data_IF_918620777755
#
_entry.id   IF_918620777755
#
_cell.length_a   1.000
_cell.length_b   1.000
_cell.length_c   1.000
_cell.angle_alpha   90.00
_cell.angle_beta   90.00
_cell.angle_gamma   90.00
#
_symmetry.space_group_name_H-M   'P 1'
#
loop_
_entity.id
_entity.type
_entity.pdbx_description
1 polymer ?
#
# COMPACT_ATOMS: atom_id res chain seq x y z
N UNK A 1 -5.75 8.31 11.50
CA UNK A 1 -4.33 7.56 11.62
C UNK A 1 -3.45 8.22 11.84
N UNK A 2 -2.84 8.97 10.51
CA UNK A 2 -1.38 9.20 9.85
C UNK A 2 -1.56 10.97 9.74
N UNK A 3 -2.38 11.33 9.75
CA UNK A 3 -2.30 13.18 9.50
C UNK A 3 -2.16 13.19 7.98
N UNK A 4 -2.43 14.59 7.26
CA UNK A 4 -3.13 14.85 5.71
C UNK A 4 -1.66 15.15 4.98
N UNK A 5 -0.69 15.69 6.33
CA UNK A 5 0.64 16.40 6.26
C UNK A 5 1.69 15.20 5.63
N UNK A 6 1.35 14.20 6.36
CA UNK A 6 2.45 12.74 6.21
C UNK A 6 2.27 11.77 5.20
N UNK A 7 0.66 12.37 4.19
CA UNK A 7 0.45 11.33 3.27
C UNK A 7 0.25 11.85 1.86
N UNK A 8 0.83 10.49 1.20
CA UNK A 8 1.26 11.56 -0.24
C UNK A 8 1.07 10.41 -1.27
N UNK A 9 0.52 10.66 -2.36
CA UNK A 9 0.45 9.52 -3.50
C UNK A 9 1.60 9.40 -4.08
N UNK A 10 1.70 7.68 -4.56
CA UNK A 10 3.00 7.67 -5.47
C UNK A 10 2.53 7.69 -6.50
N UNK A 11 3.90 8.12 -7.27
CA UNK A 11 3.85 8.74 -8.72
C UNK A 11 4.75 7.49 -8.95
N UNK A 12 3.88 6.68 -10.32
CA UNK A 12 4.34 5.66 -11.19
C UNK A 12 5.57 6.17 -12.43
N UNK A 13 5.91 5.12 -11.85
CA UNK A 13 7.45 5.58 -12.91
C UNK A 13 7.42 5.44 -14.55
N UNK A 14 7.21 6.66 -15.19
CA UNK A 14 6.63 6.72 -16.11
C UNK A 14 8.07 7.38 -17.29
N UNK A 15 8.15 6.62 -18.63
CA UNK A 15 9.39 7.30 -19.25
C UNK A 15 9.48 9.11 -19.57
N UNK A 16 8.74 9.40 -19.31
CA UNK A 16 8.68 11.05 -19.20
C UNK A 16 9.19 11.78 -18.52
N UNK A 17 9.18 10.56 -16.94
CA UNK A 17 10.12 11.25 -15.52
C UNK A 17 10.95 10.32 -15.85
N UNK A 18 11.19 9.37 -16.24
CA UNK A 18 12.85 8.65 -16.12
C UNK A 18 14.32 9.07 -16.37
N UNK A 19 14.49 10.43 -16.60
CA UNK A 19 15.80 10.95 -16.68
C UNK A 19 15.94 12.13 -15.75
N UNK A 20 15.14 12.45 -15.02
CA UNK A 20 15.09 13.79 -14.05
C UNK A 20 15.99 12.89 -12.87
N UNK A 21 17.55 13.63 -12.18
CA UNK A 21 17.87 13.48 -11.09
C UNK A 21 17.46 13.86 -10.29
N UNK A 22 17.36 12.90 -9.11
CA UNK A 22 16.58 13.62 -7.66
C UNK A 22 15.12 13.65 -7.69
N UNK A 23 14.90 12.89 -8.34
CA UNK A 23 13.09 12.29 -8.11
C UNK A 23 12.46 12.03 -6.72
N UNK A 24 11.46 12.62 -6.16
CA UNK A 24 10.37 12.48 -5.40
C UNK A 24 9.36 11.50 -6.13
N UNK A 25 9.03 10.23 -5.72
CA UNK A 25 8.12 9.47 -6.47
C UNK A 25 7.08 9.39 -5.64
N UNK A 26 6.38 10.35 -5.03
CA UNK A 26 5.82 11.10 -4.15
C UNK A 26 5.11 11.91 -4.13
N UNK A 27 4.10 12.82 -4.17
CA UNK A 27 3.78 14.46 -3.80
C UNK A 27 1.79 14.38 -3.46
N UNK A 28 1.86 15.55 -3.39
CA UNK A 28 0.30 15.77 -2.75
C UNK A 28 -0.63 16.23 -3.82
N UNK A 29 0.01 16.06 -5.30
CA UNK A 29 -1.10 16.13 -6.25
C UNK A 29 -1.75 14.66 -7.02
N UNK A 30 -3.12 14.64 -7.05
CA UNK A 30 -3.26 13.02 -7.47
C UNK A 30 -2.93 12.76 -9.12
N UNK A 31 -2.24 11.39 -9.47
CA UNK A 31 -1.96 11.33 -10.49
C UNK A 31 -2.84 10.94 -11.59
N UNK A 32 -2.97 11.14 -12.49
CA UNK A 32 -3.98 11.12 -13.90
C UNK A 32 -4.21 9.56 -14.12
N UNK A 33 -3.01 8.40 -13.93
CA UNK A 33 -2.94 7.50 -13.85
C UNK A 33 -3.86 6.77 -12.95
N UNK A 34 -3.74 7.10 -11.93
CA UNK A 34 -4.77 6.39 -11.25
C UNK A 34 -6.54 6.69 -11.46
N UNK A 35 -7.06 7.85 -11.81
CA UNK A 35 -8.57 7.94 -12.08
C UNK A 35 -9.19 6.91 -12.31
N UNK A 36 -9.01 5.80 -12.90
CA UNK A 36 -9.70 4.74 -13.00
C UNK A 36 -8.96 3.13 -12.58
N UNK A 37 -8.30 3.64 -12.01
CA UNK A 37 -7.51 2.49 -10.81
C UNK A 37 -8.45 2.34 -9.70
N UNK A 38 -8.60 0.33 -9.60
CA UNK A 38 -9.06 0.11 -8.44
C UNK A 38 -8.36 0.11 -7.50
N UNK A 39 -6.69 0.48 -8.15
CA UNK A 39 -5.94 0.81 -6.43
C UNK A 39 -4.82 1.86 -6.57
N UNK A 40 -5.03 2.57 -5.45
CA UNK A 40 -4.60 3.80 -5.10
C UNK A 40 -3.23 3.53 -4.28
N UNK A 41 -1.91 3.68 -5.09
CA UNK A 41 -0.70 4.02 -3.69
C UNK A 41 -0.69 5.23 -3.23
N UNK A 42 -0.21 4.79 -1.94
CA UNK A 42 0.69 6.06 -0.94
C UNK A 42 1.61 6.04 -0.75
N UNK A 43 2.33 6.79 -0.31
CA UNK A 43 3.51 6.84 0.30
C UNK A 43 3.10 7.51 1.70
N UNK A 44 3.03 6.78 2.82
CA UNK A 44 3.06 7.58 4.05
C UNK A 44 4.43 7.88 4.57
N UNK A 45 4.68 8.83 5.23
CA UNK A 45 6.29 9.80 5.70
C UNK A 45 5.98 9.37 7.21
N UNK A 46 6.86 8.44 7.81
CA UNK A 46 7.02 8.50 8.89
C UNK A 46 8.31 9.63 9.58
N UNK A 47 9.10 9.70 11.10
CA UNK A 47 9.34 10.41 11.80
C UNK A 47 10.92 10.48 11.12
N UNK A 48 11.55 11.52 11.54
CA UNK A 48 12.81 11.56 10.61
C UNK A 48 13.68 9.87 11.35
N UNK A 49 14.43 9.26 9.79
CA UNK A 49 14.99 8.11 10.31
C UNK A 49 13.71 6.74 10.26
N UNK A 50 12.89 7.01 10.26
CA UNK A 50 11.92 5.56 10.01
C UNK A 50 11.37 5.39 8.44
N UNK A 51 11.45 4.16 8.36
CA UNK A 51 11.02 3.92 7.07
C UNK A 51 9.85 4.41 6.52
N UNK A 52 9.21 4.74 5.70
CA UNK A 52 7.80 5.12 4.60
C UNK A 52 6.88 3.86 5.19
N UNK A 53 5.69 3.91 5.53
CA UNK A 53 4.56 3.15 4.96
C UNK A 53 4.22 3.22 3.55
N UNK A 54 4.35 1.46 2.79
CA UNK A 54 3.62 1.88 1.60
C UNK A 54 2.27 1.72 1.44
N UNK A 55 1.22 2.13 1.26
CA UNK A 55 0.02 1.81 1.43
C UNK A 55 -1.04 1.64 0.01
N UNK A 56 -1.41 0.93 -0.06
CA UNK A 56 -2.28 0.03 -1.32
C UNK A 56 -3.69 0.27 -1.15
N UNK A 57 -4.64 1.37 -1.47
CA UNK A 57 -6.32 1.32 -1.33
C UNK A 57 -6.88 0.71 -2.10
N UNK A 58 -7.57 -0.22 -1.95
CA UNK A 58 -8.40 -1.17 -3.02
C UNK A 58 -9.86 -0.57 -2.44
N UNK A 59 -10.24 -0.37 -4.05
CA UNK A 59 -11.92 -0.61 -4.05
C UNK A 59 -12.66 -1.48 -3.62
N UNK A 60 -11.82 -2.46 -3.73
CA UNK A 60 -12.53 -3.98 -3.58
C UNK A 60 -12.51 -4.47 -2.12
N UNK A 61 -13.12 -5.53 -1.63
CA UNK A 61 -13.17 -6.14 -0.61
C UNK A 61 -12.13 -6.60 -0.11
N UNK A 62 -11.81 -7.28 0.76
CA UNK A 62 -10.54 -8.57 1.32
C UNK A 62 -11.09 -9.75 0.73
N UNK A 63 -9.94 -10.17 -0.18
CA UNK A 63 -9.86 -11.71 -0.45
C UNK A 63 -8.48 -12.04 -0.57
N UNK A 64 -7.72 -13.27 0.18
CA UNK A 64 -6.92 -14.01 -0.37
C UNK A 64 -6.20 -14.06 -1.37
N UNK A 65 -7.00 -13.70 -2.81
CA UNK A 65 -5.94 -13.31 -4.42
C UNK A 65 -6.12 -11.82 -3.91
N UNK A 66 -6.20 -11.41 -3.72
CA UNK A 66 -6.50 -9.90 -3.93
C UNK A 66 -5.07 -9.45 -2.67
N UNK A 67 -4.82 -9.65 -1.91
CA UNK A 67 -3.84 -9.72 -1.11
C UNK A 67 -2.52 -9.82 -1.71
N UNK A 68 -2.19 -11.36 -1.82
CA UNK A 68 -1.39 -11.55 -3.26
C UNK A 68 -1.12 -11.08 -4.15
N UNK A 69 -2.01 -10.51 -5.27
CA UNK A 69 -1.97 -9.74 -6.41
C UNK A 69 -1.66 -7.91 -5.98
N UNK A 70 -1.81 -7.79 -4.71
CA UNK A 70 -1.35 -6.13 -4.02
C UNK A 70 -0.17 -6.39 -3.61
N UNK A 71 -0.05 -7.64 -2.79
CA UNK A 71 1.27 -7.85 -2.86
C UNK A 71 2.52 -7.96 -3.65
N UNK A 72 2.53 -8.85 -4.94
CA UNK A 72 3.19 -8.20 -6.11
C UNK A 72 3.36 -7.28 -6.88
N UNK A 73 2.48 -6.30 -6.99
CA UNK A 73 2.76 -5.10 -7.53
C UNK A 73 3.15 -4.54 -6.75
N UNK A 74 3.49 -4.56 -5.11
CA UNK A 74 4.00 -3.66 -4.77
C UNK A 74 5.83 -4.14 -4.17
N UNK A 75 6.00 -5.34 -4.64
CA UNK A 75 7.37 -6.13 -5.09
C UNK A 75 8.18 -5.04 -5.97
N UNK A 76 7.81 -4.89 -7.13
CA UNK A 76 8.14 -4.38 -8.12
C UNK A 76 7.98 -3.09 -8.21
N UNK A 77 7.02 -2.18 -7.31
CA UNK A 77 7.07 -0.68 -7.29
C UNK A 77 7.26 -0.04 -6.49
N UNK A 78 8.06 -1.18 -5.33
CA UNK A 78 8.47 -0.43 -4.08
C UNK A 78 9.65 -1.14 -3.10
N UNK A 79 10.02 -2.44 -3.50
CA UNK A 79 10.89 -3.19 -3.28
C UNK A 79 11.81 -2.16 -2.64
N UNK A 80 12.94 -1.28 -2.93
CA UNK A 80 13.95 -0.35 -2.83
C UNK A 80 13.26 1.01 -1.87
N UNK A 81 12.27 0.77 -1.78
CA UNK A 81 11.81 1.81 -1.21
C UNK A 81 11.20 2.28 0.39
N UNK A 82 10.60 0.62 1.03
CA UNK A 82 10.10 0.54 2.24
C UNK A 82 10.13 -0.96 2.35
N UNK A 83 10.08 -1.32 3.88
CA UNK A 83 9.88 -3.19 3.90
C UNK A 83 8.06 -2.88 4.52
N UNK A 84 7.57 -1.71 5.20
CA UNK A 84 6.58 -1.94 6.10
C UNK A 84 5.36 -1.56 4.64
N UNK A 85 4.11 -2.23 4.69
CA UNK A 85 3.08 -2.43 3.64
C UNK A 85 1.73 -2.00 4.54
N UNK A 86 1.03 -1.47 3.61
CA UNK A 86 -0.17 -1.58 4.69
C UNK A 86 -1.50 -1.66 3.56
N UNK A 87 -2.00 -2.56 3.21
CA UNK A 87 -3.10 -2.71 2.55
C UNK A 87 -4.31 -2.37 2.90
N UNK A 88 -5.30 -1.76 2.52
CA UNK A 88 -6.81 -1.41 2.55
C UNK A 88 -7.53 -1.22 2.21
N UNK A 89 -8.56 -2.20 2.07
CA UNK A 89 -9.70 -2.52 1.60
C UNK A 89 -10.83 -1.61 1.96
N UNK A 90 -12.23 -1.90 1.61
CA UNK A 90 -12.98 -1.49 1.14
C UNK A 90 -14.04 -2.20 1.89
N UNK A 91 -13.59 -3.24 2.48
CA UNK A 91 -14.12 -4.51 3.52
C UNK A 91 -13.32 -5.26 4.24
N UNK A 92 -12.97 -5.24 5.47
CA UNK A 92 -12.32 -6.24 5.75
C UNK A 92 -12.74 -6.97 6.52
N UNK A 93 -12.66 -8.42 7.31
CA UNK A 93 -13.30 -8.67 8.56
C UNK A 93 -12.22 -9.52 9.15
N UNK A 94 -11.18 -9.58 10.22
CA UNK A 94 -10.23 -9.88 10.87
C UNK A 94 -10.39 -11.42 11.52
N UNK A 95 -11.25 -12.03 11.66
CA UNK A 95 -11.62 -12.62 11.90
C UNK A 95 -11.85 -14.20 11.13
N UNK A 96 -12.49 -13.70 9.63
CA UNK A 96 -12.71 -14.61 8.49
C UNK A 96 -11.55 -14.39 7.98
N UNK A 97 -10.60 -13.69 7.81
CA UNK A 97 -9.43 -13.31 7.05
C UNK A 97 -8.18 -13.84 7.97
N UNK A 98 -8.20 -14.84 9.06
CA UNK A 98 -7.07 -14.83 10.04
C UNK A 98 -6.40 -16.27 9.50
N UNK A 99 -7.09 -17.39 8.53
CA UNK A 99 -6.25 -18.16 8.64
C UNK A 99 -5.36 -17.78 7.14
N UNK A 100 -6.12 -17.13 5.89
CA UNK A 100 -5.36 -16.93 4.73
C UNK A 100 -4.54 -16.16 5.02
N UNK A 101 -4.37 -15.10 6.23
CA UNK A 101 -3.06 -14.32 6.57
C UNK A 101 -1.88 -15.00 7.27
N UNK A 102 -2.30 -16.04 8.09
CA UNK A 102 -1.44 -16.75 8.58
C UNK A 102 -0.48 -17.80 7.81
N UNK A 103 -1.11 -17.98 6.65
CA UNK A 103 -0.89 -18.38 5.81
C UNK A 103 0.30 -17.98 4.64
N UNK A 104 0.00 -16.13 4.63
CA UNK A 104 0.32 -15.55 3.95
C UNK A 104 1.37 -15.20 4.73
N UNK A 105 1.70 -15.19 6.22
CA UNK A 105 3.00 -14.55 6.91
C UNK A 105 4.07 -15.53 6.94
N UNK A 106 3.49 -16.83 6.56
CA UNK A 106 4.14 -18.08 6.46
C UNK A 106 5.56 -17.93 5.33
N UNK A 107 4.56 -17.46 3.88
CA UNK A 107 5.23 -17.30 2.76
C UNK A 107 5.75 -16.14 2.35
N UNK A 108 5.91 -15.22 2.90
CA UNK A 108 7.03 -14.00 3.65
C UNK A 108 7.86 -13.92 3.85
N UNK A 109 8.57 -13.34 3.20
CA UNK A 109 9.83 -13.38 3.76
C UNK A 109 10.33 -12.16 5.33
N UNK A 110 10.41 -12.66 6.26
CA UNK A 110 10.64 -12.16 7.55
C UNK A 110 10.83 -10.78 8.14
N UNK A 111 11.40 -9.71 6.65
CA UNK A 111 11.50 -8.45 6.64
C UNK A 111 10.62 -7.80 6.21
N UNK A 112 9.58 -8.36 5.79
CA UNK A 112 8.54 -7.19 5.35
C UNK A 112 7.43 -7.10 6.24
N UNK A 113 6.73 -6.04 6.86
CA UNK A 113 6.36 -6.00 7.65
C UNK A 113 4.73 -5.74 6.99
N UNK A 114 3.68 -6.24 7.34
CA UNK A 114 2.66 -5.92 6.41
C UNK A 114 1.27 -5.90 7.23
N UNK A 115 0.97 -5.03 7.13
CA UNK A 115 -0.99 -4.31 7.99
C UNK A 115 -1.77 -4.34 7.11
N UNK A 116 -3.17 -4.47 7.70
CA UNK A 116 -4.38 -4.66 6.67
C UNK A 116 -5.15 -4.12 7.98
N UNK A 117 -5.90 -2.91 6.97
CA UNK A 117 -7.02 -1.98 7.50
C UNK A 117 -8.64 -2.32 6.26
N UNK A 118 -9.29 -1.43 6.60
CA UNK A 118 -10.27 -0.79 5.87
C UNK A 118 -11.19 0.39 6.63
N UNK A 119 -11.41 1.26 4.97
CA UNK A 119 -11.91 2.18 5.00
C UNK A 119 -13.43 2.55 5.36
N UNK A 120 -14.14 1.21 5.14
CA UNK A 120 -15.81 0.93 5.89
C UNK A 120 -15.95 0.47 7.07
N UNK A 121 -16.33 1.03 8.28
CA UNK A 121 -16.37 1.00 9.65
C UNK A 121 -17.58 -0.25 9.25
N UNK A 122 -17.55 -1.30 9.32
CA UNK A 122 -18.78 -2.12 10.36
C UNK A 122 -18.13 -2.14 11.67
N UNK A 123 -19.10 -2.87 12.60
CA UNK A 123 -18.67 -3.12 13.64
C UNK A 123 -17.85 -4.21 14.18
N UNK A 124 -17.51 -4.69 12.77
CA UNK A 124 -16.57 -5.79 12.39
C UNK A 124 -14.72 -5.72 12.32
N UNK A 125 -14.75 -4.25 12.05
CA UNK A 125 -13.42 -3.77 11.87
C UNK A 125 -12.21 -3.70 13.19
#
# INVERSE_FOLDING_TARGET
KYGYDKVNFFYPPTSLNLTITGKRYFGKVFPVEYISSPIIPFVIERGNQEQPIICLVSSEPFSADGIEHLLSCTRDLVADISKNLLFVFSHYNKLNAKEDLDRLRLSLDREISIEIDSYNADFRG
#
